data_IF_286822488571
#
_entry.id   IF_286822488571
#
_cell.length_a   1.000
_cell.length_b   1.000
_cell.length_c   1.000
_cell.angle_alpha   90.00
_cell.angle_beta   90.00
_cell.angle_gamma   90.00
#
_symmetry.space_group_name_H-M   'P 1'
#
loop_
_entity.id
_entity.type
_entity.pdbx_description
1 polymer ?
#
# COMPACT_ATOMS: atom_id res chain seq x y z
N UNK A 1 10.54 17.58 21.27
CA UNK A 1 9.11 18.94 21.62
C UNK A 1 7.96 18.17 22.30
N UNK A 2 7.30 19.06 23.14
CA UNK A 2 6.13 18.53 23.22
C UNK A 2 5.14 18.67 22.10
N UNK A 3 4.39 17.96 21.55
CA UNK A 3 3.52 18.21 20.42
C UNK A 3 2.62 19.70 20.48
N UNK A 4 3.03 20.68 20.40
CA UNK A 4 2.25 22.32 20.59
C UNK A 4 1.52 22.27 19.71
N UNK A 5 2.61 22.29 18.25
CA UNK A 5 1.11 22.64 17.28
C UNK A 5 1.36 21.33 15.87
N UNK A 6 0.81 21.68 14.92
CA UNK A 6 0.15 20.43 13.73
C UNK A 6 -0.66 19.71 14.52
N UNK A 7 -0.78 18.24 14.00
CA UNK A 7 -2.22 17.59 14.22
C UNK A 7 -1.47 16.49 15.70
N UNK A 8 -2.66 16.31 16.56
CA UNK A 8 -2.26 16.11 17.75
C UNK A 8 -1.58 14.34 17.38
N UNK A 9 -0.22 13.82 18.58
CA UNK A 9 -0.27 12.85 18.25
C UNK A 9 -1.42 11.50 18.21
N UNK A 10 -2.21 12.02 19.09
CA UNK A 10 -4.03 11.47 19.08
C UNK A 10 -4.44 11.15 17.36
N UNK A 11 -4.39 12.08 17.14
CA UNK A 11 -4.88 12.32 15.46
C UNK A 11 -4.37 11.55 14.45
N UNK A 12 -2.87 11.34 14.81
CA UNK A 12 -1.74 10.44 13.96
C UNK A 12 -2.37 8.97 14.30
N UNK A 13 -2.06 8.40 15.61
CA UNK A 13 -2.25 7.20 16.14
C UNK A 13 -3.76 6.75 15.58
N UNK A 14 -4.50 7.36 15.80
CA UNK A 14 -6.29 7.13 14.82
C UNK A 14 -5.81 7.07 13.69
N UNK A 15 -4.97 8.10 12.68
CA UNK A 15 -5.46 7.87 11.34
C UNK A 15 -4.28 6.69 10.90
N UNK A 16 -3.40 6.52 11.99
CA UNK A 16 -2.63 5.04 11.28
C UNK A 16 -3.22 3.71 11.31
N UNK A 17 -3.45 3.67 12.53
CA UNK A 17 -5.22 2.60 12.74
C UNK A 17 -6.42 2.48 12.04
N UNK A 18 -6.64 3.40 11.87
CA UNK A 18 -8.56 3.61 10.78
C UNK A 18 -7.72 3.16 9.40
N UNK A 19 -6.52 3.82 9.12
CA UNK A 19 -5.80 3.12 7.65
C UNK A 19 -5.27 2.07 7.24
N UNK A 20 -4.94 1.39 8.90
CA UNK A 20 -4.80 -0.44 8.61
C UNK A 20 -6.19 -1.15 9.21
N UNK A 21 -7.14 -0.94 9.75
CA UNK A 21 -8.55 -1.36 9.11
C UNK A 21 -8.85 -1.49 8.32
N UNK A 22 -9.06 0.13 7.08
CA UNK A 22 -9.05 0.11 6.26
C UNK A 22 -8.71 -0.73 5.04
N UNK A 23 -7.51 -0.80 5.06
CA UNK A 23 -6.83 -1.46 4.47
C UNK A 23 -6.81 -3.40 4.39
N UNK A 24 -6.97 -3.34 5.66
CA UNK A 24 -7.03 -5.12 5.69
C UNK A 24 -8.78 -5.52 5.16
N UNK A 25 -9.80 -4.58 5.73
CA UNK A 25 -11.06 -4.51 5.04
C UNK A 25 -11.26 -4.34 3.64
N UNK A 26 -10.20 -3.33 2.55
CA UNK A 26 -10.24 -3.22 1.22
C UNK A 26 -9.47 -4.89 0.85
N UNK A 27 -8.48 -5.67 1.45
CA UNK A 27 -8.18 -6.16 1.17
C UNK A 27 -9.28 -7.66 0.84
N UNK A 28 -9.74 -7.97 1.73
CA UNK A 28 -10.40 -9.43 1.94
C UNK A 28 -11.80 -8.72 0.95
N UNK A 29 -12.14 -7.17 0.55
CA UNK A 29 -13.41 -6.64 -0.41
C UNK A 29 -12.49 -7.55 -1.07
N UNK A 30 -11.47 -6.81 -1.70
CA UNK A 30 -10.71 -7.70 -3.10
C UNK A 30 -10.44 -8.93 -3.27
N UNK A 31 -10.45 -9.85 -2.18
CA UNK A 31 -10.88 -11.80 -2.69
C UNK A 31 -12.51 -11.57 -2.89
N UNK A 32 -13.11 -11.62 -2.06
CA UNK A 32 -14.30 -11.58 -2.62
C UNK A 32 -14.74 -11.35 -4.06
N UNK A 33 -14.57 -9.88 -4.42
CA UNK A 33 -14.49 -10.11 -5.91
C UNK A 33 -13.79 -10.25 -6.75
N UNK A 34 -12.87 -10.83 -6.61
CA UNK A 34 -11.98 -11.72 -7.33
C UNK A 34 -11.96 -13.36 -7.62
N UNK A 35 -12.92 -13.81 -6.24
CA UNK A 35 -13.53 -14.71 -6.33
C UNK A 35 -14.96 -14.72 -7.02
N UNK A 36 -15.44 -13.96 -7.14
CA UNK A 36 -16.82 -13.58 -8.39
C UNK A 36 -16.19 -12.99 -9.45
N UNK A 37 -15.38 -13.55 -10.02
CA UNK A 37 -14.62 -13.10 -10.91
C UNK A 37 -14.46 -11.19 -11.85
N UNK A 38 -14.84 -10.64 -10.88
CA UNK A 38 -14.86 -8.85 -10.94
C UNK A 38 -13.27 -8.87 -10.80
N UNK A 39 -12.81 -9.17 -12.04
CA UNK A 39 -10.92 -8.85 -11.93
C UNK A 39 -11.07 -7.35 -11.72
N UNK A 40 -11.24 -6.29 -12.38
CA UNK A 40 -11.12 -5.00 -12.76
C UNK A 40 -11.51 -4.25 -11.18
N UNK A 41 -12.33 -4.34 -10.94
CA UNK A 41 -13.22 -3.70 -9.28
C UNK A 41 -12.13 -4.43 -8.36
N UNK A 42 -11.89 -5.99 -8.09
CA UNK A 42 -10.59 -6.62 -7.40
C UNK A 42 -9.58 -6.02 -7.48
N UNK A 43 -8.74 -5.92 -8.44
CA UNK A 43 -7.43 -4.80 -8.97
C UNK A 43 -7.90 -3.77 -8.24
N UNK A 44 -8.86 -3.32 -8.53
CA UNK A 44 -9.34 -1.78 -8.21
C UNK A 44 -8.85 -1.70 -6.58
N UNK A 45 -10.13 -2.49 -5.94
CA UNK A 45 -9.64 -1.96 -4.07
C UNK A 45 -8.51 -2.63 -4.02
N UNK A 46 -7.75 -3.76 -4.34
CA UNK A 46 -6.59 -4.20 -3.55
C UNK A 46 -5.20 -3.17 -3.64
N UNK A 47 -5.65 -2.50 -5.01
CA UNK A 47 -4.71 -1.27 -5.15
C UNK A 47 -5.11 0.02 -3.90
N UNK A 48 -6.33 0.09 -3.80
CA UNK A 48 -6.26 0.97 -2.27
C UNK A 48 -6.06 0.45 -1.22
N UNK A 49 -6.27 -0.92 -0.96
CA UNK A 49 -5.84 -1.31 0.21
C UNK A 49 -4.42 -1.79 0.29
N UNK A 50 -3.62 -1.63 -0.56
CA UNK A 50 -2.12 -1.17 -0.62
C UNK A 50 -1.89 0.32 -0.27
N UNK A 51 -2.42 1.27 -0.95
CA UNK A 51 -2.11 2.41 -0.28
C UNK A 51 -2.86 2.81 1.28
N UNK A 52 -3.46 2.31 1.51
CA UNK A 52 -4.18 2.53 2.78
C UNK A 52 -2.96 1.87 3.79
N UNK A 53 -2.63 0.54 3.58
CA UNK A 53 -1.64 -0.02 4.44
C UNK A 53 -0.32 0.87 4.20
N UNK A 54 0.39 1.51 3.14
CA UNK A 54 1.46 2.24 2.73
C UNK A 54 1.31 3.76 3.54
N UNK A 55 -0.33 4.38 3.47
CA UNK A 55 -0.40 5.20 4.92
C UNK A 55 -0.53 4.78 6.24
N UNK A 56 -0.32 3.98 6.37
CA UNK A 56 -0.68 3.18 7.94
C UNK A 56 0.80 3.25 8.62
N UNK A 57 1.75 2.71 7.87
CA UNK A 57 2.97 2.55 7.91
C UNK A 57 3.89 3.68 7.70
N UNK A 58 3.49 4.80 7.06
CA UNK A 58 4.05 5.65 7.46
C UNK A 58 3.98 6.98 8.18
N UNK A 59 2.79 7.15 8.78
CA UNK A 59 1.93 7.72 9.66
C UNK A 59 2.99 6.88 10.93
N UNK A 60 3.24 5.79 11.11
CA UNK A 60 3.35 5.21 12.16
C UNK A 60 5.31 4.92 11.86
N UNK A 61 5.95 4.85 11.67
CA UNK A 61 6.99 5.68 11.41
C UNK A 61 7.23 7.03 11.38
N UNK A 62 6.33 8.33 10.98
CA UNK A 62 6.38 9.31 11.11
C UNK A 62 6.19 9.51 12.79
N UNK A 63 5.40 8.76 13.86
CA UNK A 63 5.74 8.99 14.96
C UNK A 63 6.65 8.64 15.84
N UNK A 64 6.97 7.40 15.27
CA UNK A 64 7.84 6.41 16.09
C UNK A 64 9.65 7.71 16.24
N UNK A 65 9.88 7.81 14.52
CA UNK A 65 10.67 8.73 14.17
C UNK A 65 10.80 10.03 15.23
N UNK A 66 9.90 10.97 14.96
CA UNK A 66 9.50 11.93 16.18
C UNK A 66 9.65 11.94 17.21
N UNK A 67 9.49 10.59 17.99
CA UNK A 67 9.55 10.43 20.02
C UNK A 67 10.86 9.72 19.72
N UNK A 68 11.56 8.81 18.69
CA UNK A 68 12.75 8.16 19.20
C UNK A 68 14.21 9.60 18.98
N UNK A 69 13.94 10.64 18.52
CA UNK A 69 15.03 11.50 17.59
C UNK A 69 14.59 12.93 18.22
N UNK A 70 14.66 13.98 17.80
CA UNK A 70 14.56 15.87 18.30
C UNK A 70 12.97 15.61 18.48
N UNK A 71 12.04 15.15 18.14
CA UNK A 71 10.72 15.89 18.46
C UNK A 71 10.05 15.38 16.90
N UNK A 72 8.68 16.12 17.20
CA UNK A 72 7.88 16.35 15.92
C UNK A 72 8.44 17.72 14.97
N UNK A 73 9.05 17.90 13.71
CA UNK A 73 8.84 18.80 12.95
C UNK A 73 7.75 20.06 13.37
N UNK A 74 7.99 20.93 12.54
CA UNK A 74 7.09 22.43 12.57
C UNK A 74 5.89 22.21 11.50
N UNK A 75 5.11 22.94 11.83
CA UNK A 75 3.39 22.93 11.29
C UNK A 75 3.65 22.83 9.21
N UNK A 76 4.46 23.65 9.23
CA UNK A 76 4.65 23.97 8.02
C UNK A 76 5.49 22.54 7.03
N UNK A 77 6.39 22.10 7.39
CA UNK A 77 6.67 20.85 6.87
C UNK A 77 5.71 19.46 7.37
N UNK A 78 4.94 19.44 8.68
CA UNK A 78 3.85 18.38 8.88
C UNK A 78 2.55 18.66 7.79
N UNK A 79 2.22 20.26 7.39
CA UNK A 79 1.42 19.83 6.78
C UNK A 79 1.99 19.68 4.71
N UNK A 80 3.24 19.75 4.31
CA UNK A 80 4.05 19.65 3.52
C UNK A 80 3.82 17.86 3.75
N UNK A 81 3.75 16.72 4.59
CA UNK A 81 4.24 16.07 4.70
C UNK A 81 2.82 14.90 4.82
N UNK A 82 1.30 15.91 5.16
CA UNK A 82 0.05 15.34 5.52
C UNK A 82 -0.22 15.32 3.82
N UNK A 83 0.15 16.22 3.23
CA UNK A 83 -0.58 16.19 1.39
C UNK A 83 0.08 14.76 1.22
N UNK A 84 1.16 14.63 1.13
CA UNK A 84 1.69 13.13 0.57
C UNK A 84 0.87 11.73 1.23
N UNK A 85 0.47 12.28 2.31
CA UNK A 85 -0.57 11.08 2.60
C UNK A 85 -1.99 10.80 1.80
N UNK A 86 -1.98 11.91 1.07
CA UNK A 86 -3.55 11.99 0.40
C UNK A 86 -2.88 12.18 -1.55
N UNK A 87 -2.06 11.39 -1.71
CA UNK A 87 -1.67 11.34 -2.98
C UNK A 87 -1.02 10.00 -3.02
N UNK A 88 -2.00 9.43 -3.97
CA UNK A 88 -2.06 8.29 -4.55
C UNK A 88 -0.76 7.28 -4.76
N UNK A 89 -0.27 8.09 -5.65
CA UNK A 89 1.45 7.47 -6.30
C UNK A 89 2.43 7.85 -5.07
N UNK A 90 2.17 8.71 -4.28
CA UNK A 90 3.65 8.95 -3.36
C UNK A 90 3.04 7.80 -2.46
N UNK A 91 1.81 7.13 -2.14
CA UNK A 91 1.34 5.90 -1.51
C UNK A 91 2.11 4.87 -1.66
N UNK A 92 1.82 4.57 -3.32
CA UNK A 92 2.14 3.22 -4.35
C UNK A 92 4.06 3.53 -4.11
N UNK A 93 4.29 4.59 -4.15
CA UNK A 93 5.81 4.82 -3.92
C UNK A 93 6.27 3.98 -2.93
N UNK A 94 5.98 4.81 -1.89
CA UNK A 94 6.43 4.20 -0.41
C UNK A 94 5.96 3.43 -0.12
N UNK A 95 5.31 2.34 -0.28
CA UNK A 95 5.03 1.00 -0.15
C UNK A 95 6.18 0.03 -0.67
N UNK A 96 6.73 0.80 -1.39
CA UNK A 96 8.05 -0.42 -2.39
C UNK A 96 9.29 0.51 -1.67
N UNK A 97 9.93 1.73 -1.40
CA UNK A 97 10.53 2.39 -1.33
C UNK A 97 12.14 2.09 -0.54
N UNK A 98 11.30 1.18 0.65
CA UNK A 98 12.60 0.66 1.71
C UNK A 98 12.95 -0.77 1.38
N UNK A 99 12.38 -1.76 0.30
CA UNK A 99 12.71 -2.56 0.04
C UNK A 99 12.81 -2.93 -2.03
N UNK A 100 12.94 -2.02 -2.12
CA UNK A 100 13.21 -1.68 -3.46
C UNK A 100 13.77 -3.25 -4.23
N UNK A 101 15.28 -3.54 -3.69
CA UNK A 101 15.87 -4.86 -4.42
C UNK A 101 15.34 -6.17 -4.08
N UNK A 102 13.55 -6.06 -3.36
CA UNK A 102 13.09 -7.45 -2.76
C UNK A 102 12.15 -7.44 -4.02
N UNK A 103 11.39 -6.73 -4.54
CA UNK A 103 10.80 -6.33 -6.05
C UNK A 103 11.29 -6.73 -6.68
N UNK A 104 10.24 -7.02 -8.06
CA UNK A 104 10.34 -6.84 -9.50
C UNK A 104 10.89 -5.24 -10.24
N UNK A 105 12.19 -5.58 -10.98
CA UNK A 105 12.50 -4.18 -11.32
C UNK A 105 11.44 -3.43 -12.23
N UNK A 106 9.93 -4.32 -12.85
CA UNK A 106 9.28 -3.95 -13.83
C UNK A 106 8.13 -3.49 -12.78
N UNK A 107 7.86 -4.08 -11.51
CA UNK A 107 6.85 -3.61 -10.64
C UNK A 107 7.22 -2.06 -9.87
N UNK A 108 8.71 -1.86 -9.87
CA UNK A 108 8.71 -0.69 -9.37
C UNK A 108 8.77 -0.16 -10.25
N UNK A 109 9.56 -0.17 -11.62
CA UNK A 109 9.23 1.26 -12.83
C UNK A 109 7.95 1.42 -12.70
N UNK A 110 6.68 0.31 -12.97
CA UNK A 110 5.26 0.71 -13.12
C UNK A 110 5.01 1.65 -12.16
N UNK A 111 5.26 1.91 -10.64
CA UNK A 111 4.98 2.47 -9.68
C UNK A 111 5.77 3.98 -10.06
N UNK A 112 6.98 3.85 -10.45
CA UNK A 112 7.83 4.72 -11.03
C UNK A 112 7.00 5.96 -11.54
N UNK A 113 6.55 5.08 -12.68
CA UNK A 113 5.88 5.87 -14.03
C UNK A 113 4.78 6.14 -13.66
N UNK A 114 4.42 6.15 -12.70
CA UNK A 114 3.02 6.41 -12.02
C UNK A 114 1.67 5.31 -12.83
N UNK A 115 2.72 4.25 -14.23
CA UNK A 115 1.64 3.46 -14.35
C UNK A 115 0.22 2.76 -13.56
N UNK A 116 1.04 2.23 -12.08
CA UNK A 116 -0.10 1.27 -11.51
C UNK A 116 -1.14 2.62 -10.85
N UNK A 117 -0.81 3.96 -10.73
CA UNK A 117 -2.39 4.87 -10.54
C UNK A 117 -2.89 4.72 -12.07
N UNK A 118 -2.53 5.15 -13.04
CA UNK A 118 -3.55 5.40 -14.41
C UNK A 118 -4.20 3.60 -14.41
N UNK A 119 -3.44 2.20 -14.21
CA UNK A 119 -4.07 0.83 -14.70
C UNK A 119 -5.33 0.82 -13.19
N UNK A 120 -4.63 1.77 -11.91
CA UNK A 120 -5.90 1.84 -11.31
C UNK A 120 -7.30 2.55 -11.66
N UNK A 121 -7.00 3.50 -12.33
CA UNK A 121 -8.33 4.62 -12.54
C UNK A 121 -8.94 3.85 -13.39
N UNK A 122 -8.09 3.05 -14.60
CA UNK A 122 -8.41 2.58 -15.72
C UNK A 122 -9.28 0.99 -15.88
N UNK A 123 -9.41 0.84 -14.16
CA UNK A 123 -9.84 -0.50 -13.92
C UNK A 123 -11.51 -0.15 -13.80
N UNK A 124 -11.87 0.84 -13.55
CA UNK A 124 -12.92 0.78 -13.36
C UNK A 124 -13.71 2.21 -14.62
N UNK A 125 -13.25 3.11 -14.57
CA UNK A 125 -13.10 4.07 -15.67
C UNK A 125 -13.16 3.82 -17.33
N UNK A 126 -13.88 4.21 -18.15
CA UNK A 126 -13.94 3.68 -19.65
C UNK A 126 -13.28 5.72 -19.73
N UNK A 127 -12.56 5.99 -20.56
CA UNK A 127 -11.87 6.81 -20.83
C UNK A 127 -10.69 6.94 -22.15
N UNK A 128 -10.25 8.14 -22.38
CA UNK A 128 -9.17 8.13 -23.06
C UNK A 128 -7.92 8.72 -22.37
N UNK A 129 -6.91 8.23 -22.78
CA UNK A 129 -4.95 8.51 -21.91
C UNK A 129 -5.18 9.67 -21.53
N UNK A 130 -4.60 10.41 -20.85
CA UNK A 130 -3.96 11.36 -20.48
C UNK A 130 -2.18 11.59 -19.99
N UNK A 131 -1.48 13.12 -20.93
CA UNK A 131 -0.13 13.26 -20.90
C UNK A 131 -0.04 14.54 -20.82
N UNK A 132 0.70 14.57 -19.44
CA UNK A 132 1.26 16.24 -19.19
C UNK A 132 -0.22 16.92 -18.43
N UNK A 133 -1.59 16.42 -18.33
CA UNK A 133 -2.47 16.66 -17.79
C UNK A 133 -3.55 17.21 -19.12
N UNK A 134 -3.11 16.59 -20.17
CA UNK A 134 -4.11 16.85 -21.18
C UNK A 134 -4.98 15.26 -21.96
N UNK A 135 -6.09 15.61 -21.98
CA UNK A 135 -6.33 14.34 -23.23
C UNK A 135 -6.18 14.16 -23.86
N UNK A 136 -5.41 12.92 -24.48
CA UNK A 136 -4.80 12.38 -25.89
C UNK A 136 -6.33 11.64 -26.73
N UNK A 137 -6.55 12.56 -27.21
CA UNK A 137 -7.87 12.01 -28.52
C UNK A 137 -7.55 11.15 -29.24
N UNK A 138 -6.09 10.29 -29.94
CA UNK A 138 -5.83 10.07 -30.47
C UNK A 138 -5.81 8.27 -30.03
N UNK A 139 -5.36 8.49 -28.63
CA UNK A 139 -5.32 6.94 -27.90
C UNK A 139 -6.51 6.42 -28.06
N UNK A 140 -5.93 5.19 -27.69
CA UNK A 140 -7.42 3.72 -27.58
C UNK A 140 -7.84 3.89 -26.18
N UNK A 141 -9.17 3.83 -26.31
CA UNK A 141 -10.14 3.71 -25.44
C UNK A 141 -9.81 2.41 -24.76
N UNK A 142 -9.78 3.40 -23.21
CA UNK A 142 -9.02 2.32 -22.06
C UNK A 142 -10.79 2.17 -21.65
N UNK A 143 -10.37 0.80 -21.43
CA UNK A 143 -11.61 -0.46 -20.74
C UNK A 143 -11.11 -0.80 -19.56
N UNK A 144 -12.49 -1.38 -18.41
CA UNK A 144 -11.90 -2.12 -17.09
C UNK A 144 -11.62 -3.18 -17.89
N UNK A 145 -11.81 -3.93 -18.70
CA UNK A 145 -11.80 -5.52 -19.46
C UNK A 145 -10.66 -5.66 -19.53
N UNK A 146 -9.45 -4.98 -20.11
CA UNK A 146 -7.93 -5.03 -20.13
C UNK A 146 -7.23 -5.47 -18.38
N UNK A 147 -7.70 -5.12 -17.63
CA UNK A 147 -7.64 -6.13 -16.37
C UNK A 147 -7.52 -7.06 -16.38
N UNK A 148 -6.29 -8.35 -15.89
CA UNK A 148 -7.23 -9.42 -16.55
C UNK A 148 -6.77 -10.24 -14.67
N UNK A 149 -7.39 -11.54 -14.79
CA UNK A 149 -7.19 -12.22 -13.09
C UNK A 149 -5.93 -12.12 -12.67
N UNK A 150 -4.64 -12.15 -14.00
CA UNK A 150 -3.23 -12.12 -13.28
C UNK A 150 -2.79 -10.73 -12.40
N UNK A 151 -3.39 -9.90 -12.89
CA UNK A 151 -3.29 -8.29 -12.38
C UNK A 151 -3.97 -8.62 -11.17
N UNK A 152 -5.46 -8.66 -11.21
CA UNK A 152 -5.93 -8.63 -9.55
C UNK A 152 -5.18 -9.52 -8.86
N UNK A 153 -4.53 -10.93 -9.31
CA UNK A 153 -4.35 -11.83 -8.04
C UNK A 153 -2.76 -11.41 -7.73
N UNK A 154 -1.89 -11.12 -8.38
CA UNK A 154 -0.38 -10.44 -8.04
C UNK A 154 -0.68 -9.11 -7.20
N UNK A 155 -1.44 -8.26 -7.20
CA UNK A 155 -1.54 -6.98 -6.23
C UNK A 155 -1.87 -7.51 -4.88
N UNK A 156 -3.14 -8.20 -4.90
CA UNK A 156 -4.09 -9.13 -3.83
C UNK A 156 -2.90 -9.71 -2.77
N UNK A 157 -2.29 -10.74 -4.10
CA UNK A 157 -0.99 -11.53 -3.04
C UNK A 157 0.16 -10.51 -2.45
N UNK A 158 0.44 -9.51 -2.98
CA UNK A 158 1.07 -8.71 -2.09
C UNK A 158 1.02 -8.13 -1.09
N UNK A 159 -0.33 -7.34 -0.90
CA UNK A 159 -0.73 -7.33 0.50
C UNK A 159 -1.37 -8.78 1.49
N UNK A 160 -1.67 -9.72 0.88
CA UNK A 160 -1.74 -10.81 1.64
C UNK A 160 -0.62 -11.42 2.51
N UNK A 161 0.94 -10.81 1.30
CA UNK A 161 2.29 -11.63 1.82
C UNK A 161 2.64 -10.41 2.96
N UNK A 162 2.09 -9.24 2.76
CA UNK A 162 2.44 -8.16 3.81
C UNK A 162 2.06 -8.52 5.14
N UNK A 163 0.48 -8.06 5.24
CA UNK A 163 -0.24 -8.80 6.27
C UNK A 163 0.58 -10.11 7.01
N UNK A 164 -0.09 -11.02 6.39
CA UNK A 164 0.89 -12.48 7.05
C UNK A 164 2.40 -12.17 7.43
N UNK A 165 2.92 -11.76 6.88
CA UNK A 165 4.42 -11.27 7.19
C UNK A 165 4.29 -10.48 8.68
N UNK A 166 3.32 -9.52 9.34
CA UNK A 166 3.24 -8.95 10.15
C UNK A 166 2.42 -9.88 11.14
N UNK A 167 1.54 -10.65 10.68
CA UNK A 167 1.17 -11.83 11.53
C UNK A 167 1.98 -12.92 12.21
N UNK A 168 2.94 -13.33 11.26
CA UNK A 168 3.78 -14.06 11.91
C UNK A 168 4.63 -13.13 12.78
N UNK A 169 5.22 -12.09 12.18
CA UNK A 169 6.41 -11.28 13.52
C UNK A 169 5.74 -11.06 14.49
N UNK A 170 4.08 -11.20 15.18
CA UNK A 170 3.44 -10.65 16.00
C UNK A 170 3.76 -12.06 17.01
N UNK A 171 3.51 -13.44 15.88
CA UNK A 171 3.39 -14.51 16.57
C UNK A 171 5.08 -15.07 16.93
N UNK A 172 6.09 -14.47 15.97
CA UNK A 172 7.37 -15.20 16.34
C UNK A 172 8.32 -14.27 17.23
N UNK A 173 8.28 -13.05 16.99
CA UNK A 173 9.19 -11.97 17.17
C UNK A 173 8.93 -11.02 18.43
N UNK A 174 7.29 -10.73 19.11
CA UNK A 174 6.71 -10.01 19.50
C UNK A 174 6.91 -9.35 18.94
N UNK A 175 6.20 -8.79 17.57
CA UNK A 175 6.18 -7.43 16.88
C UNK A 175 5.34 -6.59 17.57
N UNK A 176 5.54 -5.23 17.79
CA UNK A 176 4.67 -4.36 17.83
C UNK A 176 4.66 -3.42 17.00
N UNK A 177 3.99 -2.66 16.84
CA UNK A 177 4.23 -1.17 16.15
C UNK A 177 4.60 -0.30 17.05
N UNK A 178 6.20 0.64 16.93
CA UNK A 178 6.49 1.25 17.37
C UNK A 178 5.82 2.94 17.83
N UNK A 179 5.36 3.13 16.35
CA UNK A 179 5.00 4.73 16.76
C UNK A 179 3.48 4.87 16.87
N UNK A 180 2.48 3.77 15.94
CA UNK A 180 0.97 3.47 16.07
C UNK A 180 0.81 2.85 16.81
N UNK A 181 0.55 2.55 18.50
CA UNK A 181 0.17 1.90 19.43
C UNK A 181 -0.78 1.16 19.34
N UNK A 182 -1.87 1.95 18.95
CA UNK A 182 -3.41 1.21 18.76
C UNK A 182 -3.77 0.77 17.44
N UNK A 183 -2.53 0.32 16.85
CA UNK A 183 -2.32 -0.46 15.33
C UNK A 183 -2.28 -2.12 15.75
N UNK A 184 -1.51 -2.60 16.80
CA UNK A 184 -1.08 -3.73 17.30
C UNK A 184 -2.75 -4.59 17.67
N UNK A 185 -3.71 -3.89 18.09
CA UNK A 185 -5.25 -4.38 18.48
C UNK A 185 -6.09 -4.88 17.06
N UNK A 186 -5.38 -4.11 15.95
CA UNK A 186 -6.04 -4.50 14.55
C UNK A 186 -5.94 -5.96 13.83
N UNK A 187 -4.65 -6.47 14.79
CA UNK A 187 -4.63 -7.93 14.33
C UNK A 187 -5.46 -8.66 15.42
N UNK A 188 -6.07 -9.89 15.11
CA UNK A 188 -6.55 -10.92 15.52
C UNK A 188 -6.57 -12.07 14.95
N UNK A 189 -6.79 -12.91 15.94
CA UNK A 189 -6.80 -14.37 15.05
C UNK A 189 -7.98 -14.86 13.81
N UNK A 190 -8.63 -14.41 13.76
CA UNK A 190 -9.71 -14.25 12.32
C UNK A 190 -9.34 -13.32 11.93
N UNK A 191 -8.62 -12.48 11.79
CA UNK A 191 -8.38 -11.76 10.31
C UNK A 191 -6.71 -12.67 9.98
N UNK A 192 -6.31 -13.86 10.80
CA UNK A 192 -4.80 -14.58 10.51
C UNK A 192 -5.41 -15.66 10.14
N UNK A 193 -6.40 -16.13 10.22
CA UNK A 193 -7.47 -17.19 9.30
C UNK A 193 -7.52 -16.79 8.36
N UNK A 194 -8.39 -15.84 8.00
CA UNK A 194 -8.50 -15.19 6.77
C UNK A 194 -7.74 -15.18 5.45
N UNK A 195 -6.53 -14.69 6.01
CA UNK A 195 -5.12 -14.27 5.34
C UNK A 195 -4.08 -15.52 5.16
N UNK A 196 -4.55 -16.68 5.93
CA UNK A 196 -4.08 -17.61 5.02
C UNK A 196 -4.60 -18.62 4.35
N UNK A 197 -6.27 -18.48 3.26
CA UNK A 197 -7.06 -18.50 2.98
C UNK A 197 -6.43 -18.78 1.64
N UNK A 198 -5.51 -17.13 1.89
CA UNK A 198 -5.41 -17.30 0.43
C UNK A 198 -4.48 -17.69 -0.42
N UNK A 199 -4.61 -18.68 -1.74
CA UNK A 199 -3.79 -19.69 -1.85
C UNK A 199 -2.30 -18.98 -2.53
N UNK A 200 -2.56 -17.76 -3.34
CA UNK A 200 -1.49 -17.24 -4.25
C UNK A 200 -0.47 -16.33 -3.86
N UNK A 201 0.65 -17.00 -4.56
CA UNK A 201 1.91 -15.64 -4.61
C UNK A 201 1.57 -14.66 -5.50
N UNK A 202 2.58 -13.35 -5.03
CA UNK A 202 1.97 -12.23 -6.11
C UNK A 202 3.68 -13.12 -6.81
N UNK A 203 4.83 -13.02 -6.84
CA UNK A 203 6.12 -13.65 -7.35
C UNK A 203 6.65 -11.93 -7.90
N UNK A 204 6.27 -11.19 -7.17
CA UNK A 204 6.02 -9.56 -7.15
C UNK A 204 7.48 -9.31 -6.33
N UNK A 205 7.15 -10.00 -5.28
CA UNK A 205 8.30 -9.92 -4.00
C UNK A 205 8.78 -11.09 -3.67
N UNK A 206 10.02 -11.08 -3.33
CA UNK A 206 11.02 -12.50 -3.19
C UNK A 206 12.36 -11.80 -2.92
N UNK A 207 13.67 -13.07 -2.21
CA UNK A 207 14.30 -12.58 -1.68
C UNK A 207 15.46 -13.32 -3.19
N UNK A 208 14.86 -13.78 -4.23
CA UNK A 208 15.36 -13.92 -5.77
C UNK A 208 15.83 -12.86 -6.18
N UNK A 209 14.64 -11.54 -6.08
CA UNK A 209 14.60 -10.19 -6.78
C UNK A 209 16.19 -9.98 -5.89
N UNK A 210 16.39 -9.85 -4.72
CA UNK A 210 17.28 -9.01 -4.04
C UNK A 210 18.36 -9.47 -4.90
N UNK A 211 18.78 -11.00 -5.21
CA UNK A 211 20.17 -11.55 -5.25
C UNK A 211 20.50 -11.21 -7.00
N UNK A 212 18.81 -11.24 -7.22
CA UNK A 212 19.31 -10.21 -8.85
C UNK A 212 19.64 -9.08 -9.46
N UNK A 213 18.78 -8.22 -8.45
CA UNK A 213 18.98 -6.65 -8.59
C UNK A 213 20.31 -6.59 -8.21
N UNK A 214 21.28 -7.27 -7.32
CA UNK A 214 22.40 -7.09 -6.68
C UNK A 214 23.54 -7.36 -7.63
N UNK A 215 23.16 -8.52 -8.67
CA UNK A 215 24.38 -8.53 -9.77
C UNK A 215 23.93 -7.41 -10.66
N UNK A 216 22.94 -6.55 -10.75
CA UNK A 216 22.90 -5.74 -12.11
C UNK A 216 23.28 -4.71 -11.67
N UNK A 217 23.56 -4.33 -10.98
CA UNK A 217 24.16 -3.17 -10.32
C UNK A 217 26.02 -3.07 -10.60
#
# INVERSE_FOLDING_TARGET
MKKEEGVSKYKLNRIATEALRNAIRLHFDSILLYENGSFPSAFQLSVLALEEFSKANWVDHYIWTSETNEGYEDAEFEQGWLKLLYLHPAKQWNFVARETDDYSPNFVSLIQNRQLEEKKQNSIYVGLSRAKGKIDADSRISTPWRIKQKDARQVISIINDELLRICRRIEEDEFYFEGGKDMDDVFDYEIYKKILKWPHKSGLKNDGWRKRNLQRN
#
